data_IF_134697509054
#
_entry.id   IF_134697509054
#
_cell.length_a   1.000
_cell.length_b   1.000
_cell.length_c   1.000
_cell.angle_alpha   90.00
_cell.angle_beta   90.00
_cell.angle_gamma   90.00
#
_symmetry.space_group_name_H-M   'P 1'
#
loop_
_entity.id
_entity.type
_entity.pdbx_description
1 polymer ?
#
# COMPACT_ATOMS: atom_id res chain seq x y z
N UNK A 1 -15.77 28.70 20.16
CA UNK A 1 -14.53 29.05 19.72
C UNK A 1 -15.16 27.61 18.37
N UNK A 2 -15.40 27.63 17.98
CA UNK A 2 -16.16 26.23 16.84
C UNK A 2 -14.38 25.62 15.80
N UNK A 3 -14.32 24.81 16.55
CA UNK A 3 -13.24 24.05 16.04
C UNK A 3 -14.01 23.55 14.61
N UNK A 4 -13.43 24.13 13.28
CA UNK A 4 -13.76 23.80 12.48
C UNK A 4 -13.07 22.09 11.85
N UNK A 5 -14.14 21.17 12.21
CA UNK A 5 -13.62 19.57 12.18
C UNK A 5 -12.98 18.87 10.95
N UNK A 6 -12.79 20.43 9.38
CA UNK A 6 -11.78 19.70 8.55
C UNK A 6 -10.56 20.12 8.42
N UNK A 7 -9.95 21.01 8.94
CA UNK A 7 -8.52 21.12 9.71
C UNK A 7 -7.79 19.73 9.76
N UNK A 8 -8.39 18.86 10.61
CA UNK A 8 -7.43 17.84 10.74
C UNK A 8 -7.14 16.75 9.66
N UNK A 9 -7.90 16.65 8.61
CA UNK A 9 -8.24 15.94 7.54
C UNK A 9 -6.91 16.33 6.61
N UNK A 10 -6.18 17.84 6.69
CA UNK A 10 -5.36 17.86 5.45
C UNK A 10 -3.93 17.37 6.16
N UNK A 11 -3.59 16.66 5.34
CA UNK A 11 -2.12 16.25 5.38
C UNK A 11 -1.37 17.04 4.58
N UNK A 12 0.06 17.28 5.28
CA UNK A 12 1.47 17.52 4.96
C UNK A 12 2.36 16.27 4.05
N UNK A 13 2.17 16.13 3.17
CA UNK A 13 2.76 14.85 2.52
C UNK A 13 4.13 14.83 2.31
N UNK A 14 5.04 14.02 3.07
CA UNK A 14 6.62 13.61 3.07
C UNK A 14 6.71 12.81 2.28
N UNK A 15 5.99 11.93 2.17
CA UNK A 15 6.66 10.54 0.70
C UNK A 15 5.61 10.37 0.48
N UNK A 16 5.36 9.82 -0.73
CA UNK A 16 3.96 9.51 -1.53
C UNK A 16 4.69 8.24 -2.19
N UNK A 17 4.37 6.63 -2.23
CA UNK A 17 4.86 5.84 -3.38
C UNK A 17 4.27 5.34 -4.70
N UNK A 18 5.08 5.33 -5.19
CA UNK A 18 4.40 4.51 -6.47
C UNK A 18 3.95 3.01 -6.50
N UNK A 19 2.91 2.90 -7.01
CA UNK A 19 2.28 1.55 -7.07
C UNK A 19 2.41 1.36 -8.95
N UNK A 20 1.86 -0.47 -8.98
CA UNK A 20 2.47 -0.84 -10.55
C UNK A 20 1.49 -0.24 -10.99
N UNK A 21 0.03 0.12 -10.76
CA UNK A 21 -0.81 1.13 -11.34
C UNK A 21 -0.38 2.41 -12.28
N UNK A 22 0.20 3.12 -11.08
CA UNK A 22 0.78 4.04 -12.16
C UNK A 22 1.89 4.15 -12.66
N UNK A 23 2.43 3.34 -12.74
CA UNK A 23 3.54 2.64 -14.07
C UNK A 23 2.50 2.56 -14.79
N UNK A 24 1.83 2.13 -14.86
CA UNK A 24 1.08 1.06 -16.16
C UNK A 24 0.04 2.45 -16.93
N UNK A 25 -0.86 3.12 -16.01
CA UNK A 25 -1.54 4.34 -16.60
C UNK A 25 -0.26 5.79 -17.17
N UNK A 26 0.97 5.83 -16.31
CA UNK A 26 1.70 6.65 -17.23
C UNK A 26 2.49 6.08 -18.69
N UNK A 27 2.22 4.69 -18.76
CA UNK A 27 2.88 4.23 -19.76
C UNK A 27 2.14 3.81 -20.75
N UNK A 28 0.55 4.26 -20.83
CA UNK A 28 -0.10 3.98 -21.73
C UNK A 28 -0.35 2.26 -21.90
N UNK A 29 0.13 1.66 -20.92
CA UNK A 29 -0.67 0.42 -21.04
C UNK A 29 -2.06 0.20 -20.01
N UNK A 30 -2.56 0.88 -19.47
CA UNK A 30 -3.94 1.08 -18.56
C UNK A 30 -4.57 2.12 -18.97
N UNK A 31 -5.99 2.50 -19.69
CA UNK A 31 -6.41 3.63 -19.92
C UNK A 31 -7.31 3.84 -18.59
N UNK A 32 -7.14 5.22 -18.59
CA UNK A 32 -7.65 5.92 -17.21
C UNK A 32 -9.65 5.57 -16.95
N UNK A 33 -9.72 5.47 -18.57
CA UNK A 33 -11.42 5.57 -18.43
C UNK A 33 -11.96 4.35 -17.84
N UNK A 34 -11.25 2.75 -17.35
CA UNK A 34 -11.52 2.25 -16.30
C UNK A 34 -11.89 2.19 -15.10
N UNK A 35 -11.62 3.22 -14.81
CA UNK A 35 -11.61 3.32 -13.43
C UNK A 35 -12.20 4.67 -12.64
N UNK A 36 -12.31 6.08 -13.72
CA UNK A 36 -12.73 7.58 -13.73
C UNK A 36 -14.31 6.89 -13.84
N UNK A 37 -15.33 8.10 -12.56
CA UNK A 37 -16.51 8.17 -12.80
C UNK A 37 -17.10 9.18 -13.24
N UNK A 38 -15.88 9.92 -13.22
CA UNK A 38 -16.70 11.55 -13.96
C UNK A 38 -14.98 12.06 -13.97
N UNK A 39 -14.94 12.97 -15.25
CA UNK A 39 -14.14 13.71 -15.94
C UNK A 39 -12.87 14.82 -15.04
N UNK A 40 -13.71 14.92 -13.80
CA UNK A 40 -13.23 15.67 -12.97
C UNK A 40 -12.02 15.08 -12.19
N UNK A 41 -12.25 14.00 -12.25
CA UNK A 41 -11.00 12.96 -11.66
C UNK A 41 -9.90 12.33 -12.64
N UNK A 42 -9.77 12.86 -13.79
CA UNK A 42 -8.99 12.59 -14.86
C UNK A 42 -7.67 13.51 -14.78
N UNK A 43 -7.58 14.35 -14.23
CA UNK A 43 -6.58 15.29 -13.25
C UNK A 43 -5.38 15.21 -12.57
N UNK A 44 -5.86 13.95 -12.17
CA UNK A 44 -4.89 13.97 -10.98
C UNK A 44 -4.67 12.30 -10.52
N UNK A 45 -4.49 11.07 -11.69
CA UNK A 45 -4.92 10.11 -11.87
C UNK A 45 -3.68 8.87 -10.75
N UNK A 46 -2.67 9.44 -10.75
CA UNK A 46 -1.77 8.76 -9.80
C UNK A 46 -1.34 8.93 -8.47
N UNK A 47 -0.80 8.13 -7.89
CA UNK A 47 -0.73 7.67 -6.59
C UNK A 47 -1.78 7.55 -5.61
N UNK A 48 -1.49 6.58 -5.11
CA UNK A 48 -2.41 5.66 -4.25
C UNK A 48 -2.52 5.54 -2.66
N UNK A 49 -1.09 5.67 -2.13
CA UNK A 49 -0.95 6.42 -0.74
C UNK A 49 0.55 7.01 -0.62
N UNK A 50 0.34 8.02 0.37
CA UNK A 50 1.08 8.67 1.45
C UNK A 50 1.37 8.49 2.92
N UNK A 51 2.29 8.87 3.29
CA UNK A 51 2.85 9.37 4.45
C UNK A 51 3.36 10.57 5.04
N UNK A 52 2.93 11.39 6.00
CA UNK A 52 3.02 13.19 6.24
C UNK A 52 2.35 12.99 7.33
N UNK A 53 2.57 14.52 7.91
CA UNK A 53 1.55 15.46 9.22
C UNK A 53 0.65 16.26 8.95
N UNK A 54 -0.23 15.65 9.88
CA UNK A 54 -1.30 16.94 9.81
C UNK A 54 -1.31 18.23 10.03
N UNK A 55 -1.73 19.08 9.91
CA UNK A 55 -1.60 20.58 10.90
C UNK A 55 -1.73 20.29 12.48
N UNK A 56 -2.22 19.51 13.24
CA UNK A 56 -2.12 19.25 14.90
C UNK A 56 -1.13 18.34 14.68
N UNK A 57 0.20 17.92 14.08
CA UNK A 57 1.03 17.35 14.05
C UNK A 57 1.36 15.50 14.04
N UNK A 58 0.17 15.41 13.98
CA UNK A 58 -0.39 13.97 13.74
C UNK A 58 0.43 13.51 13.10
N UNK A 59 1.40 12.12 12.66
CA UNK A 59 2.04 11.70 11.67
C UNK A 59 0.52 10.31 11.27
N UNK A 60 0.54 10.68 9.73
CA UNK A 60 -0.72 9.56 9.35
C UNK A 60 0.34 8.95 8.25
N UNK A 61 0.03 7.87 8.01
CA UNK A 61 -0.22 7.46 6.83
C UNK A 61 -1.56 7.11 6.21
N UNK A 62 -1.45 7.25 4.60
CA UNK A 62 -3.34 7.17 4.06
C UNK A 62 -3.25 6.62 3.01
N UNK A 63 -4.55 5.98 2.63
CA UNK A 63 -5.03 5.86 1.03
C UNK A 63 -6.22 6.75 0.61
N UNK A 64 -5.95 6.83 -0.84
CA UNK A 64 -7.49 7.40 -1.39
C UNK A 64 -7.18 6.42 -2.87
N UNK A 65 -8.44 6.90 -3.49
CA UNK A 65 -8.10 6.23 -4.88
C UNK A 65 -7.15 6.95 -5.93
N UNK A 66 -6.90 8.12 -6.09
CA UNK A 66 -5.79 8.80 -6.89
C UNK A 66 -5.29 9.85 -5.69
N UNK A 67 -4.30 10.55 -6.41
CA UNK A 67 -3.53 11.59 -6.04
C UNK A 67 -3.31 12.57 -4.84
N UNK A 68 -2.57 11.02 -4.60
CA UNK A 68 -1.12 10.98 -3.29
C UNK A 68 -0.34 11.60 -3.57
N UNK A 69 0.10 11.57 -5.16
CA UNK A 69 1.50 12.09 -5.53
C UNK A 69 1.12 13.35 -5.52
N UNK A 70 1.23 14.15 -4.39
CA UNK A 70 1.00 15.44 -4.12
C UNK A 70 2.04 16.04 -2.98
N UNK A 71 1.77 17.76 -2.73
CA UNK A 71 2.32 17.94 -1.48
C UNK A 71 1.68 18.13 -0.43
N UNK A 72 0.47 18.06 -0.79
CA UNK A 72 -1.29 17.83 0.40
C UNK A 72 -2.13 17.20 -0.40
N UNK A 73 -2.54 16.38 0.76
CA UNK A 73 -3.66 15.46 0.49
C UNK A 73 -4.53 15.84 1.41
N UNK A 74 -5.87 15.78 1.17
CA UNK A 74 -7.32 15.60 2.19
C UNK A 74 -7.49 14.49 2.27
N UNK A 75 -7.46 13.72 3.77
CA UNK A 75 -6.62 12.48 4.00
C UNK A 75 -8.79 11.96 4.36
N UNK A 76 -8.65 10.49 3.79
CA UNK A 76 -10.00 10.01 3.99
C UNK A 76 -9.89 9.44 5.42
N UNK A 77 -10.80 9.71 6.55
CA UNK A 77 -11.00 8.90 7.91
C UNK A 77 -11.08 7.72 8.05
N UNK A 78 -11.35 6.70 6.67
CA UNK A 78 -11.76 5.69 6.92
C UNK A 78 -10.73 4.74 6.11
N UNK A 79 -9.48 5.74 5.81
CA UNK A 79 -8.34 4.92 4.75
C UNK A 79 -6.99 5.86 5.51
N UNK A 80 -6.97 5.94 6.60
CA UNK A 80 -5.98 6.96 7.58
C UNK A 80 -6.13 6.00 8.85
N UNK A 81 -4.86 5.93 9.06
CA UNK A 81 -3.94 5.34 10.09
C UNK A 81 -2.83 5.85 10.75
N UNK A 82 -2.73 6.19 12.27
CA UNK A 82 -1.85 6.56 12.81
C UNK A 82 -0.32 5.72 12.42
N UNK A 83 1.02 6.92 12.62
CA UNK A 83 2.01 6.02 12.41
C UNK A 83 2.85 5.74 13.36
N UNK A 84 3.47 4.69 13.81
CA UNK A 84 3.92 3.97 14.95
C UNK A 84 5.16 4.96 15.32
N UNK A 85 5.38 5.30 16.78
CA UNK A 85 6.54 6.42 16.91
C UNK A 85 7.50 5.66 16.48
N UNK A 86 8.03 4.24 16.25
CA UNK A 86 9.62 3.48 16.10
C UNK A 86 9.52 3.49 14.30
N UNK A 87 8.44 4.01 13.70
CA UNK A 87 8.70 3.78 12.34
C UNK A 87 8.79 4.90 11.38
N UNK A 88 9.82 5.08 10.67
CA UNK A 88 9.90 6.70 9.92
C UNK A 88 8.62 6.86 8.81
N UNK A 89 8.57 8.05 8.41
CA UNK A 89 7.64 8.69 6.90
C UNK A 89 7.78 7.45 5.72
N UNK A 90 8.65 7.43 6.16
CA UNK A 90 9.57 6.58 4.93
C UNK A 90 8.83 5.43 4.80
N UNK A 91 9.27 4.51 5.98
CA UNK A 91 8.83 3.09 6.62
C UNK A 91 7.43 2.90 6.22
N UNK A 92 6.58 4.29 6.70
CA UNK A 92 5.29 4.12 7.08
C UNK A 92 4.67 4.07 5.67
N UNK A 93 5.26 5.33 4.73
CA UNK A 93 5.02 4.85 3.52
C UNK A 93 4.57 3.64 2.28
N UNK A 94 5.71 2.29 2.75
CA UNK A 94 5.07 1.35 2.20
C UNK A 94 4.23 0.85 2.54
N UNK A 95 3.58 0.78 3.62
CA UNK A 95 2.51 -0.07 4.14
C UNK A 95 1.49 -0.33 3.53
N UNK A 96 0.11 1.06 3.24
CA UNK A 96 -1.01 0.71 2.95
C UNK A 96 -1.15 0.31 1.77
N UNK A 97 -1.04 0.11 0.83
CA UNK A 97 -1.70 -0.54 -0.47
C UNK A 97 -1.37 -1.58 -0.28
N UNK A 98 0.22 -2.46 -0.08
CA UNK A 98 0.32 -3.63 -0.22
C UNK A 98 -0.18 -4.61 0.87
N UNK A 99 0.02 -4.34 2.14
CA UNK A 99 -1.04 -4.81 3.17
C UNK A 99 -2.27 -4.96 3.19
N UNK A 100 -2.95 -3.80 2.44
CA UNK A 100 -4.34 -3.39 2.40
C UNK A 100 -4.99 -4.85 1.07
N UNK A 101 -4.44 -5.20 -0.08
CA UNK A 101 -4.19 -6.02 -0.68
C UNK A 101 -4.29 -7.17 -0.42
N UNK A 102 -3.09 -7.25 0.34
CA UNK A 102 -3.05 -8.95 0.75
C UNK A 102 -4.04 -9.39 1.62
N UNK A 103 -4.59 -8.27 2.55
CA UNK A 103 -5.63 -7.95 3.58
C UNK A 103 -7.10 -8.69 2.73
N UNK A 104 -7.43 -8.32 1.79
CA UNK A 104 -8.37 -8.17 1.26
C UNK A 104 -8.47 -9.53 0.31
N UNK A 105 -7.02 -9.87 -0.30
CA UNK A 105 -7.14 -11.38 -0.89
C UNK A 105 -6.88 -12.43 -0.44
N UNK A 106 -6.53 -12.40 1.12
CA UNK A 106 -6.38 -13.59 1.60
C UNK A 106 -7.50 -13.43 2.97
N UNK A 107 -8.15 -12.84 3.20
CA UNK A 107 -9.24 -12.64 4.39
C UNK A 107 -10.76 -12.17 4.07
N UNK A 108 -10.95 -11.57 2.83
CA UNK A 108 -11.68 -10.90 2.54
C UNK A 108 -12.29 -11.92 1.19
N UNK A 109 -11.03 -12.40 -0.04
CA UNK A 109 -11.54 -13.14 -1.05
C UNK A 109 -11.16 -14.75 -0.89
N UNK A 110 -9.95 -14.85 -0.46
CA UNK A 110 -9.65 -16.56 -0.27
C UNK A 110 -10.38 -16.80 1.16
N UNK A 111 -10.29 -16.68 1.90
CA UNK A 111 -10.54 -17.21 3.52
C UNK A 111 -9.49 -17.72 3.72
N UNK A 112 -8.74 -17.34 4.17
CA UNK A 112 -7.37 -18.19 4.06
C UNK A 112 -7.48 -18.87 5.61
N UNK A 113 -6.83 -20.01 5.64
CA UNK A 113 -6.77 -20.88 6.86
C UNK A 113 -5.27 -21.40 6.98
N UNK A 114 -4.73 -21.98 8.86
CA UNK A 114 -3.72 -22.45 8.67
C UNK A 114 -3.87 -23.86 8.26
N UNK A 115 -1.87 -24.39 8.23
CA UNK A 115 -2.02 -25.37 7.48
C UNK A 115 -2.52 -25.72 5.97
N UNK A 116 -2.78 -24.41 5.44
CA UNK A 116 -3.29 -24.46 3.57
C UNK A 116 -1.69 -24.30 3.17
N UNK A 117 -1.87 -24.78 1.64
CA UNK A 117 -0.74 -24.11 0.94
C UNK A 117 -0.98 -22.79 0.43
N UNK A 118 -0.26 -21.77 -0.08
CA UNK A 118 -0.22 -20.65 -1.26
C UNK A 118 0.88 -20.46 -1.95
N UNK A 119 0.36 -19.99 -3.45
CA UNK A 119 1.36 -19.75 -4.67
C UNK A 119 1.26 -17.98 -4.79
N UNK A 120 2.28 -17.16 -4.33
CA UNK A 120 2.65 -16.31 -4.34
C UNK A 120 3.19 -15.65 -5.43
N UNK A 121 2.86 -15.46 -6.15
CA UNK A 121 4.00 -14.77 -7.71
C UNK A 121 4.68 -13.69 -7.55
N UNK A 122 5.89 -13.48 -7.71
CA UNK A 122 6.76 -12.36 -7.99
C UNK A 122 6.89 -11.78 -6.75
N UNK A 123 7.27 -12.83 -5.34
CA UNK A 123 7.50 -12.73 -3.90
C UNK A 123 8.42 -11.73 -3.56
N UNK A 124 9.31 -11.12 -4.59
CA UNK A 124 10.31 -10.13 -4.44
C UNK A 124 9.73 -8.52 -4.20
N UNK A 125 8.50 -8.63 -4.69
CA UNK A 125 7.96 -7.33 -5.37
C UNK A 125 6.90 -6.79 -3.53
N UNK A 126 6.62 -5.77 -3.52
CA UNK A 126 6.15 -4.84 -2.47
C UNK A 126 5.26 -5.78 -1.78
N UNK A 127 3.56 -6.37 -2.61
CA UNK A 127 2.91 -6.86 -2.54
C UNK A 127 3.28 -8.29 -1.99
N UNK A 128 4.22 -8.93 -2.65
CA UNK A 128 4.78 -10.19 -2.28
C UNK A 128 5.29 -10.51 -1.24
N UNK A 129 6.08 -9.31 -0.64
CA UNK A 129 6.70 -10.02 0.54
C UNK A 129 5.77 -9.70 1.68
N UNK A 130 4.58 -8.34 1.08
CA UNK A 130 3.71 -8.70 2.56
C UNK A 130 2.74 -9.64 2.60
N UNK A 131 3.01 -10.23 1.48
CA UNK A 131 2.16 -11.64 1.81
C UNK A 131 2.47 -12.86 1.88
N UNK A 132 3.54 -12.82 1.91
CA UNK A 132 4.80 -13.82 2.47
C UNK A 132 4.53 -13.89 3.69
N UNK A 133 5.08 -12.98 4.05
CA UNK A 133 5.16 -12.25 5.76
C UNK A 133 3.66 -12.73 6.45
N UNK A 134 2.75 -12.24 5.79
CA UNK A 134 0.91 -12.83 6.62
C UNK A 134 1.47 -14.04 6.12
N UNK A 135 1.25 -14.34 5.42
CA UNK A 135 1.47 -16.23 4.85
C UNK A 135 1.74 -17.11 6.25
N UNK A 136 3.40 -16.77 5.97
CA UNK A 136 3.80 -17.27 7.24
C UNK A 136 3.50 -17.41 8.61
N UNK A 137 3.22 -15.90 8.81
CA UNK A 137 2.44 -15.65 10.67
C UNK A 137 1.48 -16.32 10.72
N UNK A 138 0.67 -16.63 9.42
CA UNK A 138 -0.54 -17.37 10.06
C UNK A 138 -0.08 -19.08 9.72
N UNK A 139 0.96 -19.67 9.65
CA UNK A 139 1.30 -21.27 9.24
C UNK A 139 0.77 -21.50 8.16
N UNK A 140 0.64 -20.44 6.76
CA UNK A 140 0.71 -21.72 5.47
C UNK A 140 1.98 -22.11 4.90
N UNK A 141 1.97 -22.91 4.24
CA UNK A 141 3.06 -23.73 3.51
C UNK A 141 3.30 -22.31 2.53
N UNK A 142 4.46 -22.00 2.17
CA UNK A 142 4.50 -20.62 1.07
C UNK A 142 5.30 -21.21 -0.01
N UNK A 143 4.75 -21.33 -1.12
CA UNK A 143 5.67 -21.04 -2.53
C UNK A 143 5.67 -19.93 -3.05
N UNK A 144 6.78 -19.57 -3.61
CA UNK A 144 6.90 -18.14 -4.50
C UNK A 144 7.65 -18.32 -5.60
N UNK A 145 7.10 -17.45 -6.91
CA UNK A 145 8.43 -17.15 -7.71
C UNK A 145 9.23 -15.80 -7.83
N UNK A 146 10.45 -15.90 -8.37
CA UNK A 146 11.02 -14.90 -8.57
C UNK A 146 11.57 -14.73 -9.45
N UNK A 147 12.53 -13.73 -10.70
CA UNK A 147 12.72 -13.60 -12.03
C UNK A 147 14.22 -14.20 -11.55
N UNK A 148 14.99 -13.81 -10.74
CA UNK A 148 16.88 -13.77 -10.53
C UNK A 148 16.94 -14.51 -9.36
N UNK A 149 18.14 -14.89 -9.51
CA UNK A 149 18.88 -15.64 -8.42
C UNK A 149 19.38 -14.95 -6.49
N UNK A 150 19.43 -13.54 -7.71
CA UNK A 150 19.54 -12.31 -6.23
C UNK A 150 18.09 -12.38 -5.32
N UNK A 151 17.47 -11.90 -6.27
CA UNK A 151 15.77 -11.85 -6.08
C UNK A 151 15.48 -13.23 -4.86
N UNK A 152 15.74 -14.06 -5.28
CA UNK A 152 15.87 -15.51 -5.01
C UNK A 152 16.50 -15.21 -2.96
N UNK A 153 17.68 -15.40 -3.25
CA UNK A 153 18.62 -14.88 -2.16
C UNK A 153 18.45 -13.91 -1.00
N UNK A 154 17.68 -12.71 -1.67
CA UNK A 154 17.00 -11.68 -0.92
C UNK A 154 15.74 -12.30 -0.26
N UNK A 155 15.38 -13.20 -1.05
CA UNK A 155 14.11 -13.40 0.07
C UNK A 155 13.99 -14.59 1.29
N UNK A 156 15.29 -15.37 0.51
CA UNK A 156 15.59 -16.65 1.94
C UNK A 156 16.18 -16.12 2.82
N UNK A 157 17.30 -14.83 3.12
CA UNK A 157 17.15 -14.38 4.17
C UNK A 157 16.73 -13.23 4.59
N UNK A 158 15.65 -12.49 3.98
CA UNK A 158 14.39 -11.78 4.65
C UNK A 158 13.54 -12.99 5.35
N UNK A 159 13.51 -14.06 4.97
CA UNK A 159 12.52 -15.05 5.65
C UNK A 159 13.18 -16.51 5.55
N UNK A 160 13.20 -16.69 6.90
CA UNK A 160 14.39 -18.12 7.29
C UNK A 160 13.62 -19.12 6.94
N UNK A 161 12.04 -19.16 7.05
CA UNK A 161 11.17 -20.31 7.09
C UNK A 161 10.30 -20.20 5.79
N UNK A 162 10.83 -19.67 4.84
CA UNK A 162 10.14 -19.84 3.43
C UNK A 162 10.96 -20.69 2.44
#
# INVERSE_FOLDING_TARGET
LNENPNVDNIVKVSYSSLNFRDVMIATGRLTSDIMTQCRLEEECELGFEYAGITASGKRIMGMRKSGCLATMVEGDPSLMWDIPDEWSLEEACTVPVVYLTVYMSFFKCANIRKGQSVLIHAGSGGVGLAAIQIALFRGLEVFTTVSTQEKKDFLLQRFPNL
#
